data_IF_743339349951
#
_entry.id   IF_743339349951
#
_cell.length_a   1.000
_cell.length_b   1.000
_cell.length_c   1.000
_cell.angle_alpha   90.00
_cell.angle_beta   90.00
_cell.angle_gamma   90.00
#
_symmetry.space_group_name_H-M   'P 1'
#
loop_
_entity.id
_entity.type
_entity.pdbx_description
1 polymer ?
#
# COMPACT_ATOMS: atom_id res chain seq x y z
N UNK A 1 -48.17 -34.90 -21.19
CA UNK A 1 -47.84 -35.59 -20.33
C UNK A 1 -45.89 -35.54 -20.91
N UNK A 2 -45.29 -34.85 -20.71
CA UNK A 2 -44.39 -33.86 -19.70
C UNK A 2 -44.19 -34.59 -18.42
N UNK A 3 -43.21 -34.60 -18.57
CA UNK A 3 -42.11 -34.33 -17.25
C UNK A 3 -40.69 -33.90 -17.63
N UNK A 4 -39.98 -32.64 -17.37
CA UNK A 4 -38.68 -32.51 -16.79
C UNK A 4 -38.15 -32.96 -15.31
N UNK A 5 -37.81 -32.31 -14.91
CA UNK A 5 -36.44 -31.95 -14.39
C UNK A 5 -35.09 -31.50 -14.70
N UNK A 6 -35.22 -30.31 -14.96
CA UNK A 6 -33.79 -29.42 -15.10
C UNK A 6 -32.77 -29.43 -13.53
N UNK A 7 -31.93 -29.59 -13.75
CA UNK A 7 -30.63 -29.14 -13.10
C UNK A 7 -28.97 -28.79 -14.01
N UNK A 8 -29.11 -27.69 -14.29
CA UNK A 8 -28.05 -26.29 -14.19
C UNK A 8 -26.20 -26.91 -14.03
N UNK A 9 -26.08 -27.59 -15.28
CA UNK A 9 -24.37 -27.74 -15.04
C UNK A 9 -24.08 -26.41 -15.51
N UNK A 10 -23.93 -25.52 -14.38
CA UNK A 10 -23.18 -24.09 -14.44
C UNK A 10 -22.13 -24.59 -14.43
N UNK A 11 -21.03 -23.78 -15.25
CA UNK A 11 -19.63 -23.46 -15.60
C UNK A 11 -19.07 -22.99 -14.46
N UNK A 12 -18.48 -23.25 -13.85
CA UNK A 12 -17.85 -23.15 -12.47
C UNK A 12 -15.78 -22.70 -13.17
N UNK A 13 -16.24 -21.93 -13.70
CA UNK A 13 -14.80 -20.73 -14.10
C UNK A 13 -13.83 -20.59 -12.70
N UNK A 14 -12.89 -22.13 -12.34
CA UNK A 14 -12.47 -21.73 -11.14
C UNK A 14 -11.10 -20.06 -11.71
N UNK A 15 -11.60 -19.61 -11.31
CA UNK A 15 -11.19 -18.05 -11.48
C UNK A 15 -9.46 -18.33 -10.64
N UNK A 16 -8.53 -18.17 -10.69
CA UNK A 16 -7.81 -17.84 -9.92
C UNK A 16 -7.76 -16.70 -9.12
N UNK A 17 -8.65 -17.13 -7.70
CA UNK A 17 -8.40 -16.49 -6.16
C UNK A 17 -6.72 -16.46 -5.63
N UNK A 18 -6.80 -15.04 -5.15
CA UNK A 18 -6.02 -14.62 -4.53
C UNK A 18 -6.12 -15.38 -2.89
N UNK A 19 -4.89 -16.42 -3.25
CA UNK A 19 -4.90 -16.97 -1.63
C UNK A 19 -4.91 -16.34 -0.10
N UNK A 20 -6.67 -16.55 0.30
CA UNK A 20 -6.40 -16.17 1.38
C UNK A 20 -6.29 -16.79 2.82
N UNK A 21 -5.39 -17.06 4.10
CA UNK A 21 -4.88 -17.54 4.68
C UNK A 21 -5.46 -18.55 5.30
N UNK A 22 -4.77 -19.74 4.97
CA UNK A 22 -5.38 -21.51 4.92
C UNK A 22 -5.77 -21.54 6.28
N UNK A 23 -7.10 -21.47 6.86
CA UNK A 23 -6.57 -21.89 8.70
C UNK A 23 -6.36 -23.16 8.60
N UNK A 24 -5.52 -23.75 9.67
CA UNK A 24 -5.05 -25.19 10.16
C UNK A 24 -6.40 -26.09 10.48
N UNK A 25 -5.72 -27.32 9.68
CA UNK A 25 -6.43 -27.81 10.01
C UNK A 25 -6.88 -28.73 11.61
N UNK A 26 -7.97 -28.93 11.84
CA UNK A 26 -8.49 -28.73 13.67
C UNK A 26 -7.77 -29.64 14.29
N UNK A 27 -7.01 -30.39 13.69
CA UNK A 27 -5.91 -31.78 14.74
C UNK A 27 -4.72 -30.78 15.19
N UNK A 28 -4.49 -29.64 14.23
CA UNK A 28 -3.00 -28.87 14.53
C UNK A 28 -2.93 -27.99 16.23
N UNK A 29 -4.65 -27.59 16.11
CA UNK A 29 -5.10 -26.98 17.75
C UNK A 29 -4.64 -27.61 18.54
N UNK A 30 -4.80 -29.03 18.63
CA UNK A 30 -4.89 -29.64 19.71
C UNK A 30 -3.34 -30.28 20.67
N UNK A 31 -2.75 -30.50 19.35
CA UNK A 31 -0.99 -30.75 20.15
C UNK A 31 -0.15 -29.94 20.28
N UNK A 32 -0.51 -28.56 20.47
CA UNK A 32 0.47 -27.71 20.60
C UNK A 32 -0.13 -26.30 21.97
N UNK A 33 0.42 -26.41 23.09
CA UNK A 33 -0.21 -25.82 24.18
C UNK A 33 -0.86 -24.59 23.45
N UNK A 34 -2.37 -23.98 23.43
CA UNK A 34 -3.11 -22.81 23.06
C UNK A 34 -2.71 -21.76 22.49
N UNK A 35 -1.97 -21.71 21.23
CA UNK A 35 -1.71 -20.57 20.44
C UNK A 35 -3.13 -19.96 20.13
N UNK A 36 -3.84 -19.86 20.93
CA UNK A 36 -5.41 -18.97 21.39
C UNK A 36 -5.20 -17.96 22.05
N UNK A 37 -4.95 -17.21 21.48
CA UNK A 37 -5.39 -15.67 22.12
C UNK A 37 -5.49 -14.57 21.13
N UNK A 38 -5.74 -14.72 19.91
CA UNK A 38 -6.21 -13.89 19.00
C UNK A 38 -7.54 -14.18 18.54
N UNK A 39 -8.35 -15.36 18.71
CA UNK A 39 -9.13 -15.64 18.04
C UNK A 39 -10.59 -16.40 19.49
N UNK A 40 -9.86 -16.66 20.29
CA UNK A 40 -10.83 -16.50 21.97
C UNK A 40 -11.10 -15.09 22.51
N UNK A 41 -12.45 -14.72 21.89
CA UNK A 41 -12.74 -13.31 22.44
C UNK A 41 -13.16 -13.89 24.03
N UNK A 42 -12.32 -13.89 25.30
CA UNK A 42 -12.53 -13.65 26.44
C UNK A 42 -11.83 -13.17 27.21
N UNK A 43 -11.31 -11.97 27.36
CA UNK A 43 -11.18 -11.13 28.49
C UNK A 43 -9.97 -11.16 29.21
N UNK A 44 -8.87 -11.20 28.76
CA UNK A 44 -7.78 -11.41 29.60
C UNK A 44 -6.86 -9.79 28.37
N UNK A 45 -7.06 -8.65 29.33
CA UNK A 45 -5.79 -7.80 28.19
C UNK A 45 -4.21 -7.88 28.82
N UNK A 46 -3.64 -7.97 27.63
CA UNK A 46 -2.33 -7.71 27.87
C UNK A 46 -1.99 -6.56 28.39
N UNK A 47 -1.44 -6.40 29.37
CA UNK A 47 -0.69 -5.48 29.74
C UNK A 47 0.85 -5.03 29.67
N UNK A 48 1.24 -4.51 28.91
CA UNK A 48 2.58 -3.75 28.23
C UNK A 48 3.27 -3.55 29.45
N UNK A 49 3.87 -3.94 30.39
CA UNK A 49 5.11 -2.32 31.36
C UNK A 49 5.73 -1.56 30.20
N UNK A 50 5.56 -0.27 30.98
CA UNK A 50 6.07 0.74 30.39
C UNK A 50 7.65 0.51 30.76
N UNK A 51 8.51 0.89 29.39
CA UNK A 51 9.85 1.10 29.46
C UNK A 51 10.29 1.83 30.72
N UNK A 52 10.76 1.29 31.68
CA UNK A 52 11.66 2.16 32.64
C UNK A 52 12.14 3.33 32.47
N UNK A 53 11.60 4.00 32.97
CA UNK A 53 11.74 5.93 32.91
C UNK A 53 13.15 6.19 33.08
N UNK A 54 13.45 7.02 32.44
CA UNK A 54 14.93 7.97 31.91
C UNK A 54 14.04 8.99 31.70
N UNK A 55 14.33 10.00 33.32
CA UNK A 55 14.32 11.43 33.47
C UNK A 55 13.18 12.48 32.77
N UNK A 56 12.85 13.31 33.64
CA UNK A 56 11.64 14.32 33.38
C UNK A 56 12.83 15.22 32.20
N UNK A 57 11.57 15.19 30.77
CA UNK A 57 12.48 16.57 30.05
C UNK A 57 12.76 17.43 30.53
N UNK A 58 13.45 18.62 30.35
CA UNK A 58 13.48 19.83 31.08
C UNK A 58 12.72 20.77 30.40
N UNK A 59 11.35 20.93 30.84
CA UNK A 59 9.94 21.85 30.83
C UNK A 59 10.90 23.28 30.13
N UNK A 60 10.73 24.31 29.43
CA UNK A 60 10.82 25.28 28.84
C UNK A 60 10.80 25.87 30.28
N UNK A 61 11.43 26.74 30.77
CA UNK A 61 11.59 27.43 32.23
C UNK A 61 10.55 28.83 31.97
N UNK A 62 10.15 29.61 30.54
CA UNK A 62 9.02 29.98 30.09
C UNK A 62 7.96 30.11 28.95
N UNK A 63 7.13 29.60 28.27
CA UNK A 63 6.22 29.85 27.31
C UNK A 63 6.19 30.66 26.94
N UNK A 64 6.19 31.84 27.38
CA UNK A 64 6.02 33.31 26.88
C UNK A 64 7.22 33.59 26.31
N UNK A 65 8.55 33.43 26.48
CA UNK A 65 9.87 33.95 25.65
C UNK A 65 10.31 32.99 24.70
N UNK A 66 9.60 31.74 24.53
CA UNK A 66 9.64 30.86 23.66
C UNK A 66 8.75 31.34 22.64
N UNK A 67 7.63 32.27 22.83
CA UNK A 67 6.91 32.54 21.83
C UNK A 67 7.04 34.18 21.22
N UNK A 68 7.59 34.96 22.37
CA UNK A 68 8.37 35.71 21.50
C UNK A 68 10.01 35.87 20.70
N UNK A 69 10.41 34.96 21.11
CA UNK A 69 11.66 34.77 19.75
C UNK A 69 10.99 33.77 18.67
N UNK A 70 9.89 33.89 18.66
CA UNK A 70 9.41 32.73 17.36
C UNK A 70 9.48 33.82 16.11
N UNK A 71 10.38 33.16 14.83
CA UNK A 71 10.16 34.30 13.93
C UNK A 71 9.47 34.09 12.33
N UNK A 72 8.21 33.95 12.84
CA UNK A 72 6.58 33.83 12.11
C UNK A 72 7.34 34.75 10.82
N UNK A 73 7.79 34.59 9.85
CA UNK A 73 7.83 35.66 8.58
C UNK A 73 6.51 36.33 8.56
N UNK A 74 6.92 37.45 8.03
CA UNK A 74 5.13 38.49 7.67
C UNK A 74 5.27 38.22 6.61
N UNK A 75 4.63 38.04 5.61
CA UNK A 75 4.14 38.15 4.75
C UNK A 75 4.08 39.37 4.11
N UNK A 76 4.77 40.44 3.07
CA UNK A 76 4.55 41.90 2.67
C UNK A 76 3.53 41.49 1.00
N UNK A 77 3.30 42.50 0.44
CA UNK A 77 2.75 42.35 -0.89
C UNK A 77 3.66 41.76 -2.03
N UNK A 78 4.82 42.00 -1.81
CA UNK A 78 6.07 41.41 -2.67
C UNK A 78 6.35 40.05 -2.81
N UNK A 79 6.04 39.52 -1.72
CA UNK A 79 6.28 38.73 -1.07
C UNK A 79 5.17 37.38 -1.52
N UNK A 80 4.13 37.97 -1.42
CA UNK A 80 2.44 37.76 -1.91
C UNK A 80 2.46 37.51 -3.33
N UNK A 81 2.94 38.30 -3.81
CA UNK A 81 2.60 38.53 -5.21
C UNK A 81 3.78 37.30 -5.73
N UNK A 82 4.77 37.08 -5.43
CA UNK A 82 6.30 36.12 -5.74
C UNK A 82 5.67 35.08 -5.76
N UNK A 83 5.02 34.33 -4.41
CA UNK A 83 4.50 33.34 -4.62
C UNK A 83 3.62 33.00 -5.48
N UNK A 84 2.70 33.23 -5.24
CA UNK A 84 1.50 33.64 -6.36
C UNK A 84 2.08 33.40 -7.55
N UNK A 85 3.03 33.92 -7.77
CA UNK A 85 3.51 34.13 -9.50
C UNK A 85 4.23 32.38 -9.66
N UNK A 86 4.90 31.88 -8.76
CA UNK A 86 5.37 30.85 -8.50
C UNK A 86 4.59 29.59 -8.59
N UNK A 87 3.37 30.02 -7.55
CA UNK A 87 2.52 28.62 -8.36
C UNK A 87 1.76 28.82 -9.17
N UNK A 88 0.98 30.08 -10.03
CA UNK A 88 1.11 29.93 -11.30
C UNK A 88 1.18 29.30 -12.37
N UNK A 89 2.86 29.89 -12.21
CA UNK A 89 4.23 29.32 -13.41
C UNK A 89 4.09 28.21 -13.12
N UNK A 90 4.27 27.02 -11.96
CA UNK A 90 4.45 25.73 -11.96
C UNK A 90 2.82 24.58 -12.37
N UNK A 91 1.47 25.25 -12.81
CA UNK A 91 0.76 24.70 -12.91
C UNK A 91 0.93 24.93 -14.53
N UNK A 92 0.45 23.88 -15.83
CA UNK A 92 0.71 24.34 -16.95
C UNK A 92 -0.45 24.61 -17.75
N UNK A 93 -1.76 25.23 -17.44
CA UNK A 93 -2.59 25.94 -18.16
C UNK A 93 -3.13 26.76 -16.95
N UNK A 94 -2.53 27.99 -16.56
CA UNK A 94 -2.35 29.07 -15.64
C UNK A 94 -2.05 30.22 -16.12
N UNK A 95 -2.89 31.28 -16.95
CA UNK A 95 -1.92 32.65 -17.34
C UNK A 95 -1.71 33.41 -16.20
N UNK A 96 -0.30 33.48 -16.69
CA UNK A 96 0.41 34.25 -15.62
C UNK A 96 -0.36 35.86 -15.39
N UNK A 97 -1.01 36.64 -16.61
CA UNK A 97 -1.23 37.51 -16.97
C UNK A 97 -2.85 38.07 -15.52
N UNK A 98 -3.16 36.97 -15.01
CA UNK A 98 -4.07 37.19 -14.02
C UNK A 98 -3.54 37.71 -12.65
N UNK A 99 -2.45 36.68 -11.97
CA UNK A 99 -1.30 36.83 -10.99
C UNK A 99 -0.82 37.93 -11.38
N UNK A 100 -0.50 38.64 -12.37
CA UNK A 100 0.68 39.83 -12.65
C UNK A 100 -0.41 40.91 -12.63
N UNK A 101 -1.52 41.14 -12.92
CA UNK A 101 -2.53 42.11 -13.06
C UNK A 101 -3.48 42.57 -11.96
N UNK A 102 -3.45 41.52 -11.10
CA UNK A 102 -4.28 41.64 -9.52
C UNK A 102 -3.68 42.65 -9.28
N UNK A 103 -4.65 43.27 -8.09
CA UNK A 103 -4.77 44.83 -7.33
C UNK A 103 -4.77 43.67 -5.58
N UNK A 104 -3.58 43.44 -5.01
CA UNK A 104 -3.94 43.46 -3.81
C UNK A 104 -4.42 44.60 -2.73
N UNK A 105 -5.85 44.08 -2.21
CA UNK A 105 -6.66 45.12 -1.42
C UNK A 105 -6.12 45.32 0.21
N UNK A 106 -5.98 44.06 0.95
CA UNK A 106 -5.84 43.60 2.27
C UNK A 106 -4.76 42.53 2.68
N UNK A 107 -4.07 42.23 3.19
CA UNK A 107 -2.91 40.98 4.16
C UNK A 107 -3.68 41.10 5.43
N UNK A 108 -4.28 39.99 5.44
CA UNK A 108 -4.60 39.18 6.92
C UNK A 108 -4.08 38.69 7.26
N UNK A 109 -2.86 38.62 8.55
CA UNK A 109 -1.95 37.68 8.86
C UNK A 109 -2.35 36.98 9.91
N UNK A 110 -2.22 35.67 10.11
CA UNK A 110 -2.63 34.61 11.41
C UNK A 110 -1.36 33.49 11.57
N UNK A 111 -0.90 33.27 12.87
CA UNK A 111 -0.33 32.11 13.18
C UNK A 111 -1.08 31.35 13.57
N UNK A 112 -0.81 30.06 13.12
CA UNK A 112 -1.69 28.61 14.02
C UNK A 112 -0.76 27.76 14.47
N UNK A 113 -1.42 27.19 15.81
CA UNK A 113 -0.22 26.36 16.46
C UNK A 113 -0.70 25.00 16.25
N UNK A 114 -0.14 24.27 15.51
CA UNK A 114 -0.55 22.68 15.06
C UNK A 114 0.27 21.70 16.61
N UNK A 115 -0.08 21.00 17.39
CA UNK A 115 0.51 19.76 17.57
C UNK A 115 0.49 18.15 17.00
N UNK A 116 1.16 17.95 17.17
CA UNK A 116 1.49 16.44 16.43
C UNK A 116 1.77 15.53 18.26
N UNK A 117 1.08 14.69 18.04
CA UNK A 117 2.07 13.58 18.61
C UNK A 117 1.97 12.14 17.99
N UNK A 118 3.41 11.69 17.51
CA UNK A 118 3.54 10.54 16.61
C UNK A 118 3.61 9.40 17.97
N UNK A 119 3.15 8.33 17.64
CA UNK A 119 3.54 6.93 18.75
C UNK A 119 3.95 6.34 18.21
N UNK A 120 5.32 5.92 17.85
CA UNK A 120 5.70 4.77 17.52
C UNK A 120 5.72 3.43 18.32
N UNK A 121 4.95 2.40 17.38
CA UNK A 121 4.29 0.88 18.49
C UNK A 121 5.19 -0.64 17.71
N UNK A 122 4.95 -1.38 18.71
CA UNK A 122 5.36 -2.86 18.03
C UNK A 122 4.26 -3.75 18.14
N UNK A 123 4.00 -4.24 16.86
CA UNK A 123 2.91 -5.02 17.53
C UNK A 123 3.08 -6.42 16.70
N UNK A 124 2.94 -8.02 16.99
CA UNK A 124 2.79 -8.98 17.01
C UNK A 124 1.85 -10.38 16.59
N UNK A 125 1.89 -10.52 15.41
CA UNK A 125 0.84 -11.75 15.39
C UNK A 125 1.28 -13.37 15.02
N UNK A 126 0.80 -14.14 15.45
CA UNK A 126 1.26 -15.65 15.09
C UNK A 126 0.22 -16.05 13.79
N UNK A 127 0.70 -16.71 13.00
CA UNK A 127 0.03 -16.85 11.59
C UNK A 127 1.02 -18.65 11.03
N UNK A 128 -0.26 -19.29 10.73
CA UNK A 128 0.47 -20.78 10.61
C UNK A 128 0.89 -20.46 9.11
N UNK A 129 1.71 -21.32 8.45
CA UNK A 129 2.09 -21.04 7.21
C UNK A 129 2.87 -21.97 6.87
N UNK A 130 3.22 -22.43 5.81
CA UNK A 130 3.73 -23.65 4.88
C UNK A 130 4.95 -23.56 3.98
N UNK A 131 5.60 -24.84 4.02
CA UNK A 131 7.03 -24.59 2.41
C UNK A 131 7.18 -25.97 1.89
N UNK A 132 7.38 -26.00 1.07
CA UNK A 132 7.84 -27.46 0.47
C UNK A 132 9.01 -27.72 1.40
N UNK A 133 9.09 -29.15 1.36
CA UNK A 133 10.48 -30.11 2.32
C UNK A 133 11.49 -30.10 0.92
N UNK A 134 12.68 -29.04 1.38
CA UNK A 134 13.53 -29.30 0.75
C UNK A 134 14.97 -29.78 0.96
N UNK A 135 14.71 -29.78 2.76
CA UNK A 135 16.05 -30.44 3.97
C UNK A 135 15.34 -31.37 4.62
N UNK A 136 16.40 -32.25 4.90
CA UNK A 136 15.73 -32.97 6.07
C UNK A 136 16.08 -32.95 7.39
N UNK A 137 16.39 -31.67 7.61
CA UNK A 137 16.22 -31.36 8.71
C UNK A 137 15.37 -30.22 9.45
N UNK A 138 14.04 -30.47 9.76
CA UNK A 138 13.22 -29.77 10.10
C UNK A 138 13.40 -29.50 11.72
N UNK A 139 13.04 -28.17 12.38
CA UNK A 139 12.65 -27.29 13.58
C UNK A 139 11.76 -27.72 14.31
N UNK A 140 11.38 -29.06 14.33
CA UNK A 140 9.73 -29.22 15.66
C UNK A 140 10.44 -29.87 17.09
N UNK A 141 9.06 -29.69 17.30
CA UNK A 141 8.90 -29.49 19.01
C UNK A 141 9.87 -30.98 19.89
N UNK A 142 10.06 -31.83 18.71
CA UNK A 142 11.39 -32.90 19.49
C UNK A 142 13.04 -31.68 19.83
N UNK A 143 13.01 -30.41 19.18
CA UNK A 143 14.28 -30.13 19.64
C UNK A 143 14.17 -28.97 20.47
N UNK A 144 12.82 -29.05 20.76
CA UNK A 144 12.87 -27.85 22.12
C UNK A 144 11.29 -27.61 21.90
N UNK A 145 11.09 -26.16 23.31
CA UNK A 145 9.61 -26.08 23.56
C UNK A 145 10.09 -24.49 22.63
N UNK A 146 8.88 -24.10 21.55
CA UNK A 146 8.39 -23.14 21.38
C UNK A 146 8.57 -21.85 21.88
N UNK A 147 9.14 -20.60 22.02
CA UNK A 147 9.19 -19.65 22.73
C UNK A 147 8.08 -18.79 22.46
N UNK A 148 7.14 -18.11 23.56
CA UNK A 148 6.23 -17.33 23.64
C UNK A 148 6.69 -16.17 22.64
N UNK A 149 5.49 -15.49 21.97
CA UNK A 149 5.58 -14.61 21.20
C UNK A 149 6.87 -12.97 21.43
N UNK A 150 6.60 -12.58 22.63
CA UNK A 150 6.98 -11.47 22.85
C UNK A 150 8.44 -12.34 24.23
N UNK A 151 8.50 -13.36 24.06
CA UNK A 151 10.17 -13.67 24.31
C UNK A 151 11.18 -13.83 23.15
N UNK A 152 10.93 -13.65 21.96
CA UNK A 152 11.57 -13.78 21.12
C UNK A 152 11.96 -12.52 20.88
N UNK A 153 13.66 -12.58 20.49
CA UNK A 153 14.38 -11.29 20.68
C UNK A 153 14.39 -11.17 19.53
N UNK A 154 13.99 -9.70 18.69
CA UNK A 154 14.05 -9.42 17.38
C UNK A 154 14.23 -7.80 17.77
N UNK A 155 15.22 -7.86 16.49
CA UNK A 155 15.94 -5.98 16.26
C UNK A 155 14.70 -5.25 16.28
N UNK A 156 14.37 -4.34 16.56
CA UNK A 156 13.68 -3.24 16.50
C UNK A 156 14.75 -2.26 15.35
N UNK A 157 13.85 -1.81 14.43
CA UNK A 157 14.32 -0.81 13.41
C UNK A 157 14.59 0.51 14.22
N UNK A 158 15.00 1.26 13.37
CA UNK A 158 15.23 2.44 13.92
C UNK A 158 14.12 3.29 14.23
N UNK A 159 14.15 4.49 15.33
CA UNK A 159 12.85 4.84 15.63
C UNK A 159 11.93 5.67 14.97
N UNK A 160 10.87 5.35 14.90
CA UNK A 160 9.57 5.89 13.59
C UNK A 160 9.86 5.65 12.66
N UNK A 161 10.98 4.66 11.91
CA UNK A 161 11.01 3.98 11.02
C UNK A 161 9.66 2.71 10.72
N UNK A 162 8.64 2.45 9.76
CA UNK A 162 7.87 1.58 9.93
C UNK A 162 8.53 0.40 9.14
N UNK A 163 8.05 -0.93 9.91
CA UNK A 163 9.30 -1.80 9.07
C UNK A 163 7.91 -3.14 9.45
N UNK A 164 8.06 -4.21 8.52
CA UNK A 164 7.36 -5.11 9.06
C UNK A 164 8.27 -6.51 8.67
N UNK A 165 8.42 -7.66 9.56
CA UNK A 165 9.07 -8.79 9.80
C UNK A 165 8.50 -10.28 9.85
N UNK A 166 8.66 -10.89 8.91
CA UNK A 166 8.48 -12.67 8.98
C UNK A 166 9.26 -13.40 9.16
N UNK A 167 9.18 -13.88 10.99
CA UNK A 167 10.22 -15.15 11.34
C UNK A 167 9.32 -16.73 11.56
N UNK A 168 10.40 -17.03 11.74
CA UNK A 168 9.96 -18.55 11.43
C UNK A 168 9.73 -19.03 13.47
N UNK A 169 8.96 -19.40 14.15
CA UNK A 169 9.27 -19.69 15.13
C UNK A 169 10.11 -20.59 15.45
N UNK A 170 10.67 -20.76 16.19
CA UNK A 170 11.62 -22.22 16.73
C UNK A 170 10.88 -23.07 17.14
N UNK A 171 11.12 -24.43 16.31
CA UNK A 171 10.81 -25.22 16.91
C UNK A 171 9.20 -25.68 16.92
N UNK A 172 8.20 -25.22 15.96
CA UNK A 172 6.82 -25.25 15.64
C UNK A 172 6.78 -25.98 14.23
N UNK A 173 7.80 -26.79 13.80
CA UNK A 173 7.89 -26.99 12.23
C UNK A 173 6.92 -28.37 12.93
N UNK A 174 6.24 -28.93 11.62
CA UNK A 174 5.67 -29.86 11.77
C UNK A 174 5.59 -30.49 10.26
N UNK A 175 6.11 -31.62 9.59
CA UNK A 175 5.94 -32.64 8.12
C UNK A 175 4.37 -33.26 8.23
N UNK A 176 3.79 -32.44 7.02
CA UNK A 176 2.74 -33.23 6.60
C UNK A 176 2.56 -33.53 5.24
N UNK A 177 1.85 -34.85 4.61
CA UNK A 177 1.71 -34.49 3.40
C UNK A 177 1.28 -33.61 2.69
N UNK A 178 1.07 -33.21 1.61
CA UNK A 178 1.14 -31.99 0.83
C UNK A 178 -0.72 -32.32 0.36
N UNK A 179 -0.98 -31.45 1.23
CA UNK A 179 -2.44 -31.17 0.92
C UNK A 179 -3.81 -31.49 0.14
N UNK A 180 -2.99 -30.56 -0.87
CA UNK A 180 -3.12 -30.40 -2.10
C UNK A 180 -3.11 -31.64 -3.65
N UNK A 181 -1.90 -32.09 -2.98
CA UNK A 181 -1.94 -33.45 -4.35
C UNK A 181 -1.80 -34.73 -3.11
N UNK A 182 -2.19 -34.70 -1.61
CA UNK A 182 -2.42 -35.91 -1.00
C UNK A 182 -0.69 -36.72 -1.21
N UNK A 183 -0.01 -36.18 -0.92
CA UNK A 183 1.31 -37.06 -1.07
C UNK A 183 2.09 -37.36 -2.38
N UNK A 184 1.12 -37.39 -3.72
CA UNK A 184 1.52 -37.72 -4.97
C UNK A 184 2.65 -36.97 -5.76
N UNK A 185 2.89 -35.37 -5.11
CA UNK A 185 3.81 -34.78 -5.73
C UNK A 185 3.67 -34.52 -7.50
N UNK A 186 2.39 -35.06 -7.71
CA UNK A 186 2.19 -34.13 -9.06
C UNK A 186 0.22 -34.62 -9.47
N UNK A 187 0.04 -34.31 -10.44
CA UNK A 187 -1.53 -33.80 -10.57
C UNK A 187 -1.52 -34.74 -11.91
N UNK A 188 -2.69 -35.49 -12.59
CA UNK A 188 -2.57 -35.79 -13.79
C UNK A 188 -2.96 -34.60 -14.60
N UNK A 189 -2.27 -34.82 -16.04
CA UNK A 189 -2.48 -33.31 -16.73
C UNK A 189 -4.08 -32.90 -17.48
N UNK A 190 -4.74 -32.45 -16.74
CA UNK A 190 -6.26 -32.08 -17.75
C UNK A 190 -6.63 -32.23 -18.85
N UNK A 191 -5.64 -32.01 -19.95
CA UNK A 191 -5.65 -31.80 -21.13
C UNK A 191 -5.43 -32.92 -22.01
N UNK A 192 -5.24 -33.96 -20.82
CA UNK A 192 -4.74 -35.99 -21.77
C UNK A 192 -4.71 -36.30 -20.56
N UNK A 193 -5.69 -36.24 -19.20
CA UNK A 193 -6.03 -37.37 -18.45
C UNK A 193 -5.13 -38.15 -18.32
N UNK A 194 -3.52 -37.61 -17.80
CA UNK A 194 -2.41 -39.17 -17.64
C UNK A 194 -1.97 -39.17 -19.11
N UNK A 195 -2.49 -39.84 -19.83
CA UNK A 195 -2.39 -40.37 -21.12
C UNK A 195 -1.10 -39.62 -21.78
N UNK A 196 -0.58 -38.60 -21.83
CA UNK A 196 0.38 -37.82 -22.46
C UNK A 196 0.59 -37.21 -23.69
N UNK A 197 -0.34 -37.83 -24.62
CA UNK A 197 -1.23 -37.53 -25.87
C UNK A 197 -2.57 -37.25 -25.86
N UNK A 198 -2.72 -36.61 -27.16
CA UNK A 198 -4.00 -36.19 -27.07
C UNK A 198 -4.44 -35.87 -28.73
N UNK A 199 -5.86 -36.27 -28.98
CA UNK A 199 -6.35 -36.54 -30.34
C UNK A 199 -6.02 -35.30 -30.75
N UNK A 200 -5.72 -35.59 -32.37
CA UNK A 200 -4.85 -34.89 -33.14
C UNK A 200 -5.84 -33.81 -33.80
N UNK A 201 -5.95 -32.68 -33.18
CA UNK A 201 -6.94 -31.75 -33.37
C UNK A 201 -7.38 -31.04 -34.78
N UNK A 202 -6.51 -31.43 -35.82
CA UNK A 202 -5.85 -31.52 -37.10
C UNK A 202 -6.64 -32.41 -38.17
N UNK A 203 -6.78 -33.98 -37.32
CA UNK A 203 -7.37 -35.35 -38.10
C UNK A 203 -8.42 -35.63 -37.18
N UNK A 204 -8.72 -35.03 -35.92
CA UNK A 204 -9.70 -35.49 -34.94
C UNK A 204 -9.58 -36.86 -34.62
N UNK A 205 -8.24 -37.44 -34.85
CA UNK A 205 -7.38 -39.18 -34.97
C UNK A 205 -7.60 -40.14 -35.81
N UNK A 206 -8.15 -39.52 -36.89
CA UNK A 206 -8.26 -40.24 -38.10
C UNK A 206 -7.36 -40.79 -38.61
N UNK A 207 -6.10 -40.13 -38.58
CA UNK A 207 -4.90 -40.03 -39.67
C UNK A 207 -4.74 -39.49 -40.49
N UNK A 208 -5.86 -38.84 -41.26
CA UNK A 208 -6.07 -38.70 -42.93
C UNK A 208 -6.58 -36.93 -42.29
N UNK A 209 -6.62 -36.36 -43.44
CA UNK A 209 -7.74 -35.18 -43.44
C UNK A 209 -8.52 -35.23 -44.38
N UNK A 210 -9.94 -35.27 -43.55
CA UNK A 210 -11.06 -35.44 -44.56
C UNK A 210 -11.20 -35.20 -46.25
N UNK A 211 -10.29 -33.80 -46.44
CA UNK A 211 -10.09 -33.60 -47.74
C UNK A 211 -9.10 -34.19 -48.43
N UNK A 212 -7.85 -34.84 -48.33
CA UNK A 212 -6.94 -35.38 -48.78
C UNK A 212 -6.35 -36.51 -48.24
N UNK A 213 -6.06 -37.82 -49.32
CA UNK A 213 -5.49 -39.31 -49.15
C UNK A 213 -4.21 -39.06 -48.58
N UNK A 214 -3.12 -37.68 -48.58
CA UNK A 214 -1.84 -38.05 -47.47
C UNK A 214 -2.26 -37.92 -46.21
N UNK A 215 -1.21 -38.54 -45.33
CA UNK A 215 -0.72 -38.97 -43.76
C UNK A 215 -0.98 -37.51 -43.27
N UNK A 216 -1.75 -37.09 -42.23
CA UNK A 216 -1.95 -35.76 -41.74
C UNK A 216 -0.83 -35.08 -40.75
N UNK A 217 -0.29 -34.24 -41.75
CA UNK A 217 1.03 -33.69 -41.40
C UNK A 217 1.66 -33.34 -40.18
N UNK A 218 0.36 -33.30 -39.35
CA UNK A 218 0.65 -32.55 -37.69
C UNK A 218 0.88 -33.60 -36.74
N UNK A 219 0.51 -35.07 -36.83
CA UNK A 219 0.80 -35.72 -36.33
C UNK A 219 1.67 -37.25 -37.04
N UNK A 220 2.17 -37.07 -38.19
CA UNK A 220 2.73 -38.14 -38.96
C UNK A 220 1.90 -39.29 -39.34
N UNK A 221 1.21 -39.20 -39.26
CA UNK A 221 -0.33 -40.32 -39.26
C UNK A 221 -0.61 -41.40 -37.86
N UNK A 222 -0.20 -40.63 -36.91
CA UNK A 222 -0.34 -41.52 -35.88
C UNK A 222 -2.01 -41.39 -35.19
N UNK A 223 -2.55 -39.96 -35.60
CA UNK A 223 -3.27 -39.76 -35.25
C UNK A 223 -3.27 -38.96 -33.79
N UNK A 224 -2.73 -39.56 -33.16
CA UNK A 224 -2.33 -38.35 -31.87
C UNK A 224 -1.32 -37.31 -31.47
N UNK A 225 -1.17 -36.68 -30.75
CA UNK A 225 0.02 -35.48 -30.80
C UNK A 225 0.12 -35.33 -29.14
N UNK A 226 1.57 -35.19 -29.16
CA UNK A 226 2.22 -34.80 -27.64
C UNK A 226 1.13 -33.82 -27.02
N UNK A 227 1.05 -34.18 -25.63
CA UNK A 227 -0.33 -33.03 -24.86
C UNK A 227 0.98 -31.58 -25.12
N UNK A 228 0.76 -30.47 -25.12
CA UNK A 228 1.33 -29.10 -25.16
C UNK A 228 1.03 -28.77 -23.84
N UNK A 229 0.23 -29.20 -23.15
CA UNK A 229 -0.21 -28.85 -21.90
C UNK A 229 0.87 -29.20 -20.36
N UNK A 230 1.15 -30.54 -20.86
CA UNK A 230 2.27 -31.38 -20.03
C UNK A 230 3.63 -31.85 -20.97
N UNK A 231 3.96 -30.81 -22.22
CA UNK A 231 5.08 -31.41 -22.99
C UNK A 231 5.09 -32.96 -23.03
N UNK A 232 3.96 -33.82 -23.38
CA UNK A 232 3.88 -35.29 -23.47
C UNK A 232 4.03 -35.83 -21.89
N UNK A 233 4.58 -35.76 -20.90
CA UNK A 233 4.73 -36.66 -19.16
C UNK A 233 3.26 -36.90 -19.12
N UNK A 234 2.02 -36.57 -19.26
CA UNK A 234 1.22 -36.80 -18.57
C UNK A 234 0.93 -36.69 -17.38
N UNK A 235 1.59 -36.21 -17.02
CA UNK A 235 1.38 -35.47 -15.33
C UNK A 235 1.87 -34.00 -14.93
N UNK A 236 1.68 -32.72 -14.11
CA UNK A 236 1.93 -31.55 -13.67
C UNK A 236 2.79 -31.64 -12.39
N UNK A 237 3.83 -31.20 -12.17
CA UNK A 237 4.34 -31.57 -10.91
C UNK A 237 3.32 -30.36 -10.21
N UNK A 238 2.78 -30.79 -8.49
CA UNK A 238 2.25 -29.96 -7.68
C UNK A 238 3.08 -28.89 -7.17
N UNK A 239 2.38 -27.54 -7.61
CA UNK A 239 3.27 -26.28 -7.32
C UNK A 239 3.11 -25.75 -5.93
N UNK A 240 2.34 -26.47 -4.97
CA UNK A 240 2.40 -26.19 -3.93
C UNK A 240 3.74 -27.15 -2.94
N UNK A 241 3.85 -28.44 -3.31
CA UNK A 241 5.07 -28.85 -2.61
C UNK A 241 6.09 -29.05 -3.94
N UNK A 242 6.39 -28.14 -4.78
CA UNK A 242 7.03 -28.02 -6.12
C UNK A 242 7.62 -29.47 -6.31
N UNK A 243 6.99 -30.86 -6.11
CA UNK A 243 7.19 -31.67 -6.47
C UNK A 243 7.25 -33.54 -4.94
N UNK A 244 8.12 -32.20 -3.86
CA UNK A 244 8.35 -32.93 -2.76
C UNK A 244 7.47 -34.28 -1.74
N UNK A 245 6.59 -33.80 -2.21
CA UNK A 245 5.28 -34.62 -1.58
C UNK A 245 4.65 -34.29 -0.25
N UNK A 246 5.94 -33.70 0.47
CA UNK A 246 5.54 -33.11 1.69
C UNK A 246 5.89 -31.14 1.77
N UNK A 247 4.83 -31.52 3.14
CA UNK A 247 5.12 -29.42 3.35
C UNK A 247 5.37 -29.57 4.83
N UNK A 248 6.45 -28.78 5.17
CA UNK A 248 6.55 -28.28 6.75
C UNK A 248 5.76 -26.99 6.86
N UNK A 249 4.53 -27.39 7.99
CA UNK A 249 3.91 -26.39 7.95
C UNK A 249 4.29 -25.81 9.45
N UNK A 250 4.55 -24.19 9.73
CA UNK A 250 4.86 -23.85 10.78
C UNK A 250 4.67 -22.83 11.27
N UNK A 251 4.82 -22.27 12.62
CA UNK A 251 4.58 -21.14 13.51
C UNK A 251 5.53 -19.85 12.62
N UNK A 252 4.65 -18.77 11.92
CA UNK A 252 5.02 -17.65 11.31
C UNK A 252 4.74 -16.29 12.80
N UNK A 253 5.88 -15.72 13.08
CA UNK A 253 5.32 -14.58 13.75
C UNK A 253 5.83 -13.67 12.75
N UNK A 254 4.37 -12.94 12.95
CA UNK A 254 4.63 -11.24 12.16
C UNK A 254 4.77 -10.44 12.89
N UNK A 255 5.79 -9.13 12.67
CA UNK A 255 6.14 -8.23 13.72
C UNK A 255 6.15 -6.88 12.53
N UNK A 256 5.29 -6.28 13.22
CA UNK A 256 4.63 -4.71 12.72
C UNK A 256 5.50 -3.41 13.68
N UNK A 257 5.94 -2.83 12.68
CA UNK A 257 6.23 -1.58 13.57
C UNK A 257 5.77 -0.22 13.03
N UNK A 258 4.96 0.61 13.43
CA UNK A 258 3.93 1.38 12.72
C UNK A 258 4.14 2.89 13.45
N UNK A 259 3.98 4.07 12.59
CA UNK A 259 4.01 5.21 13.29
C UNK A 259 2.09 5.44 13.55
N UNK A 260 1.43 5.98 14.92
CA UNK A 260 0.00 6.83 14.94
C UNK A 260 0.03 8.09 15.00
N UNK A 261 -0.15 8.87 14.36
CA UNK A 261 -0.25 10.57 14.24
C UNK A 261 -1.85 10.93 14.68
N UNK A 262 -1.59 11.81 15.73
CA UNK A 262 -2.90 12.54 16.43
C UNK A 262 -2.55 14.11 16.03
N UNK A 263 -2.86 14.61 15.51
CA UNK A 263 -2.83 16.05 14.94
C UNK A 263 -3.68 17.02 15.56
N UNK A 264 -3.81 18.14 16.06
CA UNK A 264 -4.86 19.57 16.32
C UNK A 264 -4.11 20.40 16.13
N UNK A 265 -5.05 21.80 15.22
CA UNK A 265 -4.55 22.99 15.04
C UNK A 265 -5.30 23.80 15.74
N UNK A 266 -4.63 24.70 16.04
CA UNK A 266 -5.26 25.83 17.11
C UNK A 266 -6.99 26.30 16.15
N UNK A 267 -8.31 26.66 17.09
CA UNK A 267 -9.13 27.16 16.54
C UNK A 267 -8.84 28.11 15.66
N UNK A 268 -9.16 28.18 14.30
CA UNK A 268 -9.36 29.75 13.39
C UNK A 268 -10.76 30.03 12.81
N UNK A 269 -10.49 31.45 12.17
CA UNK A 269 -11.84 32.20 11.63
C UNK A 269 -11.71 31.77 10.16
N UNK A 270 -10.19 31.35 9.58
CA UNK A 270 -10.08 31.47 7.94
C UNK A 270 -11.15 30.30 7.55
N UNK A 271 -11.39 30.57 6.42
CA UNK A 271 -12.03 29.65 5.31
C UNK A 271 -11.09 28.94 4.45
N UNK A 272 -9.83 28.27 5.52
CA UNK A 272 -9.14 27.12 4.61
C UNK A 272 -9.33 26.13 4.85
N UNK A 273 -9.12 25.53 4.00
CA UNK A 273 -9.23 23.83 3.92
C UNK A 273 -8.28 23.19 4.86
N UNK A 274 -8.55 22.34 5.79
CA UNK A 274 -7.87 21.92 6.98
C UNK A 274 -7.11 21.08 6.15
N UNK A 275 -6.83 20.26 5.31
CA UNK A 275 -6.19 19.46 4.35
C UNK A 275 -4.65 20.13 3.87
N UNK A 276 -5.01 21.79 3.59
CA UNK A 276 -3.68 21.91 3.30
C UNK A 276 -3.10 22.41 4.80
N UNK A 277 -3.43 22.83 5.80
CA UNK A 277 -2.85 23.02 6.66
C UNK A 277 -2.07 21.85 7.66
N UNK A 278 -2.80 20.82 7.13
CA UNK A 278 -2.12 19.15 7.33
C UNK A 278 -0.19 19.13 6.76
N UNK A 279 -0.52 19.35 5.47
CA UNK A 279 1.15 19.68 4.66
C UNK A 279 1.16 20.95 4.74
N UNK A 280 1.09 21.75 5.78
CA UNK A 280 1.96 23.24 5.58
C UNK A 280 3.06 22.73 6.16
N UNK A 281 4.25 23.56 5.76
CA UNK A 281 5.49 23.91 7.04
C UNK A 281 5.01 24.94 7.95
N UNK A 282 5.88 24.54 9.41
CA UNK A 282 5.68 25.59 9.98
C UNK A 282 6.97 25.55 10.98
N UNK A 283 7.43 26.63 11.68
CA UNK A 283 7.98 27.00 12.39
C UNK A 283 8.43 25.95 14.01
N UNK A 284 9.26 25.08 14.57
CA UNK A 284 8.96 24.15 15.14
C UNK A 284 9.61 24.82 16.31
N UNK A 285 8.02 25.14 17.57
CA UNK A 285 8.56 26.07 18.79
C UNK A 285 8.95 24.55 19.99
N UNK A 286 8.66 23.82 19.63
CA UNK A 286 8.88 22.47 20.93
C UNK A 286 8.95 21.26 20.09
N UNK A 287 9.41 20.56 20.23
CA UNK A 287 10.29 19.06 20.52
C UNK A 287 10.16 18.09 21.68
N UNK A 288 8.88 17.04 21.81
CA UNK A 288 9.88 16.24 22.98
C UNK A 288 9.60 14.82 22.44
N UNK A 289 10.72 13.82 23.10
CA UNK A 289 10.84 12.72 22.37
C UNK A 289 11.74 11.40 23.57
N UNK A 290 10.44 11.09 24.22
CA UNK A 290 10.49 10.16 24.96
C UNK A 290 9.92 8.41 24.93
N UNK A 291 9.81 7.56 25.86
CA UNK A 291 9.57 6.75 25.22
C UNK A 291 8.00 6.21 25.75
N UNK A 292 7.63 7.62 27.18
CA UNK A 292 6.49 7.93 26.88
C UNK A 292 6.52 9.64 27.14
N UNK A 293 5.61 10.11 26.41
CA UNK A 293 5.66 12.06 26.72
C UNK A 293 4.36 12.16 27.47
N UNK A 294 4.92 12.84 28.59
CA UNK A 294 3.90 13.63 29.39
C UNK A 294 3.02 15.01 28.75
N UNK A 295 1.78 14.41 28.85
CA UNK A 295 0.82 16.03 28.29
C UNK A 295 1.71 17.36 28.78
N UNK A 296 1.44 18.51 27.56
CA UNK A 296 2.27 19.78 27.90
C UNK A 296 1.03 20.31 28.36
N UNK A 297 1.69 21.18 29.54
CA UNK A 297 0.72 21.38 30.62
C UNK A 297 1.80 23.17 30.36
N UNK A 298 0.61 24.38 31.42
CA UNK A 298 1.05 25.63 31.30
C UNK A 298 1.17 26.26 30.00
N UNK A 299 0.88 25.65 28.77
CA UNK A 299 1.05 26.16 27.20
C UNK A 299 0.78 27.69 27.27
N UNK A 300 0.57 28.53 27.02
CA UNK A 300 -0.50 29.97 26.93
C UNK A 300 -1.70 29.44 25.89
N UNK A 301 -1.87 28.58 24.75
CA UNK A 301 -3.00 28.60 24.34
C UNK A 301 -3.74 26.91 25.09
N UNK A 302 -4.25 27.07 25.49
CA UNK A 302 -5.29 25.60 26.48
C UNK A 302 -5.51 24.83 25.75
N UNK A 303 -5.71 24.62 24.41
CA UNK A 303 -6.44 24.25 23.55
C UNK A 303 -5.46 23.04 23.32
N UNK A 304 -4.16 23.69 23.16
CA UNK A 304 -2.69 23.03 22.92
C UNK A 304 -2.49 21.87 23.85
N UNK A 305 -2.27 22.47 25.23
CA UNK A 305 -2.41 21.66 26.28
C UNK A 305 -3.93 20.55 26.35
N UNK A 306 -5.27 20.64 26.01
CA UNK A 306 -5.98 19.31 26.06
C UNK A 306 -5.78 19.18 25.12
N UNK A 307 -5.23 19.42 23.88
CA UNK A 307 -5.13 18.64 22.44
C UNK A 307 -3.92 17.35 23.24
N UNK A 308 -3.34 18.07 23.81
CA UNK A 308 -2.16 16.94 23.88
C UNK A 308 -2.22 15.87 24.64
N UNK A 309 -3.41 16.41 26.14
CA UNK A 309 -3.56 15.41 27.07
C UNK A 309 -4.62 14.05 26.55
N UNK A 310 -5.55 14.39 25.26
CA UNK A 310 -6.95 13.78 24.38
C UNK A 310 -5.82 12.89 23.84
N UNK A 311 -4.77 13.33 22.81
CA UNK A 311 -3.78 12.44 22.25
C UNK A 311 -3.33 11.56 22.92
N UNK A 312 -2.71 11.85 24.18
CA UNK A 312 -1.65 10.52 24.90
C UNK A 312 -2.74 9.95 25.05
N UNK A 313 -3.92 9.96 25.43
CA UNK A 313 -5.31 9.02 26.27
C UNK A 313 -5.55 7.96 25.07
N UNK A 314 -5.73 9.27 24.10
CA UNK A 314 -6.18 8.47 22.79
C UNK A 314 -5.54 6.81 22.37
N UNK A 315 -4.28 7.55 22.07
CA UNK A 315 -3.48 6.48 21.62
C UNK A 315 -2.88 5.47 22.65
N UNK A 316 -2.77 5.90 24.09
CA UNK A 316 -2.61 4.79 25.32
C UNK A 316 -3.91 3.76 25.11
N UNK A 317 -4.59 4.10 25.25
CA UNK A 317 -6.27 3.41 25.19
C UNK A 317 -6.29 2.23 23.35
N UNK A 318 -6.32 2.69 22.51
CA UNK A 318 -6.11 2.32 20.86
C UNK A 318 -4.68 1.41 21.14
N UNK A 319 -3.77 1.66 21.93
CA UNK A 319 -2.86 0.36 21.57
C UNK A 319 -2.77 -0.24 22.80
N UNK A 320 -3.28 0.27 24.02
CA UNK A 320 -3.26 -0.98 25.66
C UNK A 320 -3.52 -2.53 25.58
N UNK A 321 -4.12 -3.00 24.35
CA UNK A 321 -3.98 -4.26 24.74
C UNK A 321 -3.55 -5.20 23.28
N UNK A 322 -3.40 -3.98 22.33
CA UNK A 322 -2.73 -4.50 20.75
C UNK A 322 -1.46 -4.31 20.46
N UNK A 323 -1.13 -2.97 21.04
CA UNK A 323 0.38 -2.95 21.11
C UNK A 323 1.83 -2.44 21.88
N UNK A 324 3.11 -2.32 22.20
CA UNK A 324 3.90 -2.25 22.56
C UNK A 324 4.45 -0.81 22.31
N UNK A 325 3.99 0.38 23.23
CA UNK A 325 4.54 1.84 22.99
C UNK A 325 5.98 1.38 22.72
N UNK A 326 7.07 1.74 21.81
CA UNK A 326 8.31 2.09 22.08
C UNK A 326 8.84 3.35 22.42
N UNK A 327 8.34 4.29 21.54
CA UNK A 327 8.85 5.68 21.82
C UNK A 327 7.70 6.79 21.25
N UNK A 328 7.73 7.51 21.58
CA UNK A 328 6.53 8.74 21.79
C UNK A 328 7.80 10.10 20.73
N UNK A 329 7.09 10.46 19.84
CA UNK A 329 7.63 12.19 19.50
C UNK A 329 6.23 13.54 20.25
N UNK A 330 6.57 14.14 20.64
CA UNK A 330 5.46 15.30 20.83
C UNK A 330 6.08 16.80 20.16
N UNK A 331 5.36 17.24 19.15
CA UNK A 331 5.35 18.52 18.44
C UNK A 331 4.80 19.88 18.17
N UNK A 332 4.92 20.97 19.02
CA UNK A 332 4.63 22.30 18.69
C UNK A 332 4.87 23.18 17.29
N UNK A 333 4.29 23.41 16.22
CA UNK A 333 4.50 24.14 15.36
C UNK A 333 3.82 25.61 15.12
N UNK A 334 4.23 26.67 14.74
CA UNK A 334 3.93 27.82 14.23
C UNK A 334 3.45 27.78 12.86
N UNK A 335 2.23 27.70 12.42
CA UNK A 335 1.72 27.57 10.86
C UNK A 335 1.33 28.98 10.33
N UNK A 336 2.43 30.04 9.86
CA UNK A 336 1.92 31.14 9.23
C UNK A 336 0.87 30.91 8.21
N UNK A 337 -0.41 31.79 8.63
CA UNK A 337 -1.26 31.77 7.02
C UNK A 337 -1.40 33.19 6.86
N UNK A 338 -1.30 34.04 5.62
CA UNK A 338 -2.07 34.95 5.20
C UNK A 338 -3.14 35.02 4.24
N UNK A 339 -4.08 35.57 4.50
CA UNK A 339 -5.59 36.39 3.70
C UNK A 339 -4.80 37.08 2.67
N UNK A 340 -5.32 36.59 1.70
CA UNK A 340 -4.44 37.92 0.63
C UNK A 340 -6.31 38.23 0.27
N UNK A 341 -6.89 39.65 0.52
CA UNK A 341 -7.81 40.03 -0.06
C UNK A 341 -7.25 40.97 -1.61
N UNK A 342 -7.67 40.28 -3.23
CA UNK A 342 -7.30 41.25 -4.33
C UNK A 342 -8.25 41.55 -5.20
N UNK A 343 -8.48 42.17 -5.89
CA UNK A 343 -9.20 43.22 -6.82
C UNK A 343 -8.72 42.24 -8.57
N UNK A 344 -9.32 42.26 -9.23
CA UNK A 344 -9.09 41.37 -10.64
C UNK A 344 -10.44 41.67 -11.16
N UNK A 345 -10.58 42.41 -12.51
CA UNK A 345 -11.44 42.09 -13.04
C UNK A 345 -13.01 42.72 -12.69
N UNK A 346 -13.12 43.79 -11.89
CA UNK A 346 -14.01 43.76 -11.21
C UNK A 346 -14.55 43.17 -10.33
N UNK A 347 -13.85 42.18 -9.76
CA UNK A 347 -14.41 41.31 -8.96
C UNK A 347 -13.52 41.39 -7.62
N UNK A 348 -13.66 41.57 -6.37
CA UNK A 348 -12.83 41.11 -4.83
C UNK A 348 -13.18 39.14 -4.62
N UNK A 349 -12.14 38.64 -4.48
CA UNK A 349 -11.48 37.44 -4.20
C UNK A 349 -10.74 37.19 -2.97
N UNK A 350 -10.64 35.91 -2.71
CA UNK A 350 -9.07 35.99 -1.58
C UNK A 350 -8.90 34.49 -1.89
N UNK A 351 -7.53 34.25 -1.96
CA UNK A 351 -7.05 33.34 -1.95
C UNK A 351 -5.27 33.09 -0.30
N UNK A 352 -5.28 32.25 -0.30
CA UNK A 352 -4.49 31.95 1.16
C UNK A 352 -3.15 31.59 0.97
N UNK A 353 -2.34 32.32 1.57
CA UNK A 353 -0.20 31.41 1.46
C UNK A 353 -0.10 31.04 3.03
N UNK A 354 0.26 29.96 3.18
CA UNK A 354 0.26 28.85 3.82
C UNK A 354 1.91 28.33 4.00
N UNK A 355 2.26 28.15 5.63
CA UNK A 355 3.44 27.84 5.57
C UNK A 355 4.50 28.74 5.40
N UNK A 356 5.61 28.22 6.48
CA UNK A 356 7.09 28.92 6.11
C UNK A 356 7.76 28.99 4.66
N UNK A 357 7.41 28.09 3.77
CA UNK A 357 7.77 27.87 2.22
C UNK A 357 6.67 28.46 1.55
N UNK A 358 5.52 29.70 2.02
CA UNK A 358 4.78 30.63 1.16
C UNK A 358 3.62 29.38 -0.01
N UNK A 359 3.70 28.10 0.42
CA UNK A 359 2.81 27.58 -0.80
C UNK A 359 1.04 28.65 -0.73
N UNK A 360 0.61 28.23 -1.63
CA UNK A 360 -0.38 29.26 -2.29
C UNK A 360 -1.52 28.17 -2.35
N UNK A 361 -3.49 28.64 -1.54
CA UNK A 361 -4.44 27.66 -1.88
C UNK A 361 -4.48 27.67 -3.68
N UNK A 362 -5.33 26.59 -3.77
CA UNK A 362 -5.59 26.51 -4.89
C UNK A 362 -7.02 27.02 -5.21
N UNK A 363 -7.98 28.08 -4.38
CA UNK A 363 -9.04 28.70 -4.10
C UNK A 363 -9.12 29.89 -5.10
N UNK A 364 -7.69 30.18 -5.71
CA UNK A 364 -7.37 31.11 -7.11
C UNK A 364 -8.83 30.41 -8.29
N UNK A 365 -8.71 29.48 -8.02
CA UNK A 365 -9.40 29.02 -9.29
C UNK A 365 -11.04 28.68 -9.77
N UNK A 366 -11.94 29.40 -8.75
CA UNK A 366 -13.06 29.20 -9.09
C UNK A 366 -13.60 30.33 -9.89
N UNK A 367 -13.19 31.34 -10.58
CA UNK A 367 -12.94 32.41 -11.30
C UNK A 367 -12.33 32.19 -12.22
N UNK A 368 -12.75 31.55 -13.27
CA UNK A 368 -12.02 31.24 -15.14
C UNK A 368 -11.57 30.41 -15.57
N UNK A 369 -11.10 29.42 -15.24
CA UNK A 369 -10.85 27.98 -15.44
C UNK A 369 -11.84 27.16 -16.67
N UNK A 370 -13.07 27.43 -16.39
CA UNK A 370 -14.14 26.16 -17.30
C UNK A 370 -14.32 26.72 -18.45
N UNK A 371 -13.69 27.60 -18.99
CA UNK A 371 -13.64 27.03 -20.65
C UNK A 371 -12.08 27.28 -20.64
N UNK A 372 -11.40 27.46 -20.32
CA UNK A 372 -9.72 27.10 -20.99
C UNK A 372 -10.23 25.15 -20.72
N UNK A 373 -10.15 24.82 -19.63
CA UNK A 373 -10.57 22.77 -19.15
C UNK A 373 -11.58 22.78 -20.66
N UNK A 374 -12.23 23.34 -21.21
CA UNK A 374 -13.27 22.59 -22.20
C UNK A 374 -12.67 22.50 -23.90
N UNK A 375 -11.93 23.73 -24.19
CA UNK A 375 -10.88 23.83 -24.54
C UNK A 375 -9.73 22.69 -24.88
N UNK A 376 -8.99 22.34 -23.68
CA UNK A 376 -7.99 20.99 -23.31
C UNK A 376 -8.69 20.17 -23.69
N UNK A 377 -9.88 19.41 -22.94
CA UNK A 377 -10.33 18.41 -23.68
C UNK A 377 -10.67 17.85 -25.09
N UNK A 378 -10.86 18.86 -25.94
CA UNK A 378 -10.48 18.42 -27.59
C UNK A 378 -8.62 18.32 -27.99
N UNK A 379 -7.83 19.18 -27.16
CA UNK A 379 -6.88 18.82 -27.62
C UNK A 379 -5.99 17.95 -27.04
N UNK A 380 -6.44 17.57 -25.99
CA UNK A 380 -6.12 15.89 -25.28
C UNK A 380 -6.78 15.05 -25.93
N UNK A 381 -7.70 15.03 -26.47
CA UNK A 381 -8.41 13.58 -27.51
C UNK A 381 -7.83 13.56 -28.88
N UNK A 382 -6.83 15.22 -29.24
CA UNK A 382 -6.57 14.95 -30.19
C UNK A 382 -5.22 14.90 -30.32
N UNK A 383 -4.55 14.88 -29.05
CA UNK A 383 -3.12 14.40 -28.81
C UNK A 383 -3.61 12.56 -28.36
N UNK A 384 -4.32 11.82 -28.03
CA UNK A 384 -4.34 10.80 -28.03
C UNK A 384 -4.53 10.14 -28.90
N UNK A 385 -5.90 10.63 -29.92
CA UNK A 385 -6.09 10.27 -31.79
C UNK A 385 -4.43 9.89 -32.16
N UNK A 386 -3.92 11.31 -32.39
CA UNK A 386 -2.89 11.17 -32.73
C UNK A 386 -1.71 10.10 -32.35
N UNK A 387 -1.28 9.64 -30.74
CA UNK A 387 -0.77 8.89 -30.47
C UNK A 387 -1.50 7.77 -30.88
N UNK A 388 -2.48 7.08 -30.84
CA UNK A 388 -2.83 6.23 -31.25
C UNK A 388 -2.52 6.19 -32.79
N UNK A 389 -3.07 7.14 -33.35
CA UNK A 389 -2.65 6.79 -34.99
C UNK A 389 -1.07 6.44 -35.10
N UNK A 390 -0.24 7.16 -34.64
CA UNK A 390 1.34 6.84 -34.47
C UNK A 390 1.47 5.44 -33.91
N UNK A 391 0.75 4.95 -33.00
CA UNK A 391 1.14 3.81 -32.44
C UNK A 391 0.39 2.57 -33.58
N UNK A 392 -0.62 2.75 -34.18
CA UNK A 392 -0.95 2.11 -35.52
C UNK A 392 0.13 2.08 -36.23
N UNK A 393 0.66 2.82 -37.17
CA UNK A 393 1.84 2.80 -38.14
C UNK A 393 2.95 2.17 -37.38
N UNK A 394 3.20 2.65 -36.26
CA UNK A 394 4.37 1.89 -35.80
C UNK A 394 4.52 0.44 -35.87
N UNK A 395 3.11 -0.03 -34.96
CA UNK A 395 2.59 -1.53 -35.43
C UNK A 395 3.07 -2.19 -36.83
N UNK A 396 2.11 -1.16 -37.51
CA UNK A 396 2.61 -1.28 -39.39
C UNK A 396 3.70 -1.36 -39.63
N UNK A 397 4.79 -0.67 -39.20
CA UNK A 397 6.08 -0.71 -39.41
C UNK A 397 6.90 -1.84 -39.11
N UNK A 398 6.45 -2.57 -37.91
CA UNK A 398 7.20 -3.09 -37.19
C UNK A 398 7.10 -4.56 -37.93
N UNK A 399 5.01 -4.85 -38.17
CA UNK A 399 5.21 -5.74 -39.27
C UNK A 399 5.46 -5.96 -40.47
N UNK A 400 5.88 -4.63 -41.38
CA UNK A 400 6.25 -4.81 -42.63
C UNK A 400 8.07 -5.02 -42.33
N UNK A 401 8.68 -4.63 -41.45
CA UNK A 401 10.14 -4.66 -41.26
C UNK A 401 10.59 -6.61 -40.90
N UNK A 402 9.57 -7.01 -40.13
CA UNK A 402 9.36 -8.22 -39.97
C UNK A 402 9.18 -9.03 -41.04
N UNK A 403 8.16 -8.52 -42.16
CA UNK A 403 7.54 -9.60 -43.24
C UNK A 403 8.82 -9.08 -44.19
N UNK A 404 9.85 -7.86 -44.10
CA UNK A 404 10.75 -7.81 -45.48
C UNK A 404 12.51 -8.35 -44.73
N UNK A 405 12.50 -8.73 -43.86
CA UNK A 405 13.53 -9.46 -43.40
C UNK A 405 13.75 -11.32 -43.77
N UNK A 406 12.81 -11.46 -44.20
CA UNK A 406 12.81 -12.73 -45.05
C UNK A 406 12.68 -13.17 -46.25
N UNK A 407 13.91 -12.23 -46.65
CA UNK A 407 13.91 -12.58 -47.96
C UNK A 407 14.62 -13.93 -48.85
N UNK A 408 14.07 -14.29 -49.91
CA UNK A 408 13.94 -15.48 -50.10
C UNK A 408 15.35 -16.45 -50.36
N UNK A 409 15.26 -17.54 -49.83
CA UNK A 409 16.40 -18.57 -50.44
C UNK A 409 15.61 -19.73 -51.96
N UNK A 410 17.03 -19.77 -52.74
CA UNK A 410 15.88 -20.27 -54.32
C UNK A 410 16.23 -21.64 -54.12
N UNK A 411 14.93 -22.00 -54.67
CA UNK A 411 14.84 -22.91 -55.59
C UNK A 411 15.44 -24.64 -55.99
N UNK A 412 14.96 -25.66 -56.32
CA UNK A 412 15.25 -26.51 -57.40
C UNK A 412 14.83 -27.67 -56.91
N UNK A 413 13.59 -27.98 -58.33
CA UNK A 413 13.41 -29.89 -58.84
C UNK A 413 11.63 -29.47 -58.36
#
# INVERSE_FOLDING_TARGET
MDRDPSEDDSVADLSFEAESPVMPPNELLEELPSYDWLLQGRGRRVFFPSLEVLERPQEPASWSSVLEHSRVPVVTEEVAREALLSFVNSQCCYSSAAAGNLIIQELRQQTLCRYRLETFSESRVSEWTFQPVTNHQVDGPQRGTSPRLWDMKVQVPPMFQEDTRKLQVPHSSLVKECHKCHGRGRYKCSGCHGAGVVRCSSCSGTKRKARQPRRCHMCSGSGRRRCSTCSGRGNKTCATCKGERKLEHFVQLVIMWKNSLFEFVSPHHLHCPGELLAKARGENLFRDENAMVYPIVDFPLRDISLASQRGIEEHNTALASRARILQQRQTIELIPITEVHYWYQGKTSVYYIYGTDHQVSKSFLSMKNQHYLKQNKEMYWQCLKFLFQKSQEFEYRITFHLANRSGPIVYIG
#
